data_IF_098126638736
#
_entry.id   IF_098126638736
#
_cell.length_a   1.000
_cell.length_b   1.000
_cell.length_c   1.000
_cell.angle_alpha   90.00
_cell.angle_beta   90.00
_cell.angle_gamma   90.00
#
_symmetry.space_group_name_H-M   'P 1'
#
loop_
_entity.id
_entity.type
_entity.pdbx_description
1 polymer ?
#
# COMPACT_ATOMS: atom_id res chain seq x y z
N UNK A 1 -11.40 -14.25 -7.96
CA UNK A 1 -11.81 -13.84 -6.45
C UNK A 1 -9.85 -13.56 -6.02
N UNK A 2 -9.28 -12.78 -5.73
CA UNK A 2 -8.19 -12.72 -5.02
C UNK A 2 -7.58 -13.44 -4.40
N UNK A 3 -6.33 -13.73 -4.02
CA UNK A 3 -5.14 -14.23 -3.33
C UNK A 3 -4.64 -13.59 -2.98
N UNK A 4 -4.40 -13.75 -1.44
CA UNK A 4 -3.74 -12.39 -0.85
C UNK A 4 -3.17 -13.29 0.65
N UNK A 5 -1.45 -13.28 0.53
CA UNK A 5 -0.90 -13.24 1.25
C UNK A 5 -0.13 -12.18 2.47
N UNK A 6 -0.41 -12.45 3.43
CA UNK A 6 0.11 -11.11 3.99
C UNK A 6 1.43 -11.31 5.43
N UNK A 7 2.59 -10.55 5.25
CA UNK A 7 3.72 -10.95 5.60
C UNK A 7 4.16 -9.24 6.69
N UNK A 8 4.17 -9.36 7.85
CA UNK A 8 4.79 -8.47 8.64
C UNK A 8 6.20 -8.63 8.80
N UNK A 9 6.52 -7.33 8.08
CA UNK A 9 8.25 -7.25 7.97
C UNK A 9 8.83 -5.95 8.29
N UNK A 10 10.16 -5.90 8.44
CA UNK A 10 10.80 -5.24 8.85
C UNK A 10 11.09 -4.52 10.14
N UNK A 11 11.53 -3.80 11.01
CA UNK A 11 11.57 -3.60 12.14
C UNK A 11 10.61 -2.26 13.13
N UNK A 12 9.71 -2.50 12.45
CA UNK A 12 8.34 -1.92 12.70
C UNK A 12 6.90 -2.66 12.49
N UNK A 13 7.35 -3.80 11.97
CA UNK A 13 5.63 -4.57 11.72
C UNK A 13 5.47 -3.92 10.33
N UNK A 14 5.99 -3.38 9.36
CA UNK A 14 4.92 -3.08 8.06
C UNK A 14 4.60 -4.30 7.35
N UNK A 15 3.26 -4.14 6.71
CA UNK A 15 2.69 -4.91 6.01
C UNK A 15 3.13 -5.12 4.78
N UNK A 16 3.39 -6.24 4.12
CA UNK A 16 4.24 -6.45 2.70
C UNK A 16 2.56 -7.55 2.38
N UNK A 17 2.31 -7.36 0.88
CA UNK A 17 1.70 -8.37 0.54
C UNK A 17 1.98 -8.95 -0.63
N UNK A 18 1.89 -10.36 -1.09
CA UNK A 18 2.07 -11.04 -2.10
C UNK A 18 0.58 -11.06 -3.02
N UNK A 19 -0.09 -10.77 -4.26
CA UNK A 19 -1.51 -10.94 -4.90
C UNK A 19 -1.35 -11.24 -5.65
N UNK A 20 -2.13 -12.44 -5.96
CA UNK A 20 -2.18 -13.43 -7.27
C UNK A 20 -3.85 -12.98 -7.55
N UNK A 21 -4.24 -13.34 -8.77
CA UNK A 21 -5.25 -13.10 -9.41
C UNK A 21 -6.40 -14.42 -9.01
N UNK A 22 -6.23 -16.00 -8.93
CA UNK A 22 -6.29 -16.63 -8.04
C UNK A 22 -5.05 -17.72 -7.56
N UNK A 23 -5.78 -18.87 -7.41
CA UNK A 23 -4.29 -19.87 -6.42
C UNK A 23 -3.82 -20.97 -7.18
N UNK A 24 -4.10 -20.63 -8.84
CA UNK A 24 -3.27 -21.06 -9.49
C UNK A 24 -2.64 -20.32 -10.47
N UNK A 25 -2.20 -19.03 -10.21
CA UNK A 25 -2.21 -17.96 -11.20
C UNK A 25 -0.08 -18.14 -10.72
N UNK A 26 0.65 -17.94 -12.14
CA UNK A 26 2.11 -17.91 -11.63
C UNK A 26 2.49 -16.73 -12.01
N UNK A 27 2.29 -15.96 -11.94
CA UNK A 27 2.36 -14.55 -11.42
C UNK A 27 1.69 -13.73 -10.04
N UNK A 28 2.54 -12.85 -9.62
CA UNK A 28 1.97 -11.82 -8.27
C UNK A 28 2.37 -10.38 -8.36
N UNK A 29 1.49 -9.65 -8.05
CA UNK A 29 2.30 -8.20 -7.48
C UNK A 29 2.32 -8.71 -6.22
N UNK A 30 3.03 -7.21 -5.59
CA UNK A 30 4.05 -7.29 -4.50
C UNK A 30 3.45 -6.06 -3.64
N UNK A 31 2.78 -5.71 -2.74
CA UNK A 31 2.61 -4.54 -2.17
C UNK A 31 3.65 -3.95 -1.44
N UNK A 32 4.16 -2.96 -1.06
CA UNK A 32 4.81 -2.37 0.08
C UNK A 32 5.96 -3.12 0.33
N UNK A 33 7.21 -4.08 -0.18
CA UNK A 33 7.46 -4.59 -0.08
C UNK A 33 8.87 -4.40 1.10
N UNK A 34 8.82 -4.39 2.29
CA UNK A 34 9.45 -3.82 3.28
C UNK A 34 10.01 -5.11 3.82
N UNK A 35 11.13 -4.43 4.74
CA UNK A 35 12.23 -5.99 5.15
C UNK A 35 13.17 -6.45 3.85
N UNK A 36 13.50 -7.50 4.17
CA UNK A 36 14.18 -8.45 3.72
C UNK A 36 14.15 -9.04 2.46
N UNK A 37 13.76 -8.56 1.18
CA UNK A 37 13.69 -8.97 0.20
C UNK A 37 13.98 -10.66 0.21
N UNK A 38 14.96 -11.26 0.33
CA UNK A 38 14.97 -12.45 0.20
C UNK A 38 14.37 -13.79 0.69
N UNK A 39 13.66 -13.14 1.90
CA UNK A 39 12.19 -14.13 2.15
C UNK A 39 11.35 -13.58 1.35
N UNK A 40 10.61 -12.58 0.98
CA UNK A 40 9.80 -12.50 0.18
C UNK A 40 10.10 -13.34 -1.54
N UNK A 41 11.16 -13.59 -2.35
CA UNK A 41 11.67 -13.86 -3.07
C UNK A 41 11.47 -15.56 -2.32
N UNK A 42 11.62 -15.91 -1.26
CA UNK A 42 11.58 -17.16 -0.93
C UNK A 42 10.18 -17.80 -1.48
N UNK A 43 9.63 -16.73 -0.66
CA UNK A 43 7.90 -17.09 -0.45
C UNK A 43 7.33 -17.35 -1.97
N UNK A 44 7.64 -16.03 -2.87
CA UNK A 44 7.74 -16.50 -4.41
C UNK A 44 7.55 -17.94 -4.97
N UNK A 45 9.40 -17.88 -4.91
CA UNK A 45 9.68 -19.40 -5.24
C UNK A 45 8.66 -20.38 -4.61
N UNK A 46 7.89 -21.08 -3.25
CA UNK A 46 7.54 -21.83 -2.49
C UNK A 46 5.79 -21.64 -3.21
N UNK A 47 5.70 -20.40 -3.30
CA UNK A 47 4.30 -20.74 -3.91
C UNK A 47 4.37 -20.23 -5.70
N UNK A 48 5.02 -21.07 -6.12
CA UNK A 48 5.66 -21.05 -7.18
C UNK A 48 5.15 -20.15 -8.57
N UNK A 49 5.34 -19.11 -8.33
CA UNK A 49 5.01 -17.40 -8.48
C UNK A 49 6.12 -16.41 -9.05
N UNK A 50 6.17 -16.03 -9.92
CA UNK A 50 6.97 -14.72 -9.98
C UNK A 50 6.24 -13.66 -9.76
N UNK A 51 7.55 -12.40 -9.62
CA UNK A 51 6.65 -11.15 -9.01
C UNK A 51 6.96 -10.37 -10.33
N UNK A 52 5.34 -10.18 -11.08
CA UNK A 52 5.45 -9.28 -12.07
C UNK A 52 5.22 -7.89 -11.41
N UNK A 53 5.37 -7.08 -10.63
CA UNK A 53 4.95 -6.07 -10.79
C UNK A 53 5.18 -5.23 -9.26
N UNK A 54 5.96 -4.46 -8.60
CA UNK A 54 5.65 -4.10 -7.40
C UNK A 54 4.75 -2.57 -7.31
N UNK A 55 3.89 -2.64 -5.91
CA UNK A 55 3.30 -1.65 -5.95
C UNK A 55 3.24 -0.91 -4.51
N UNK A 56 3.92 -0.02 -4.98
CA UNK A 56 4.63 0.72 -3.62
C UNK A 56 3.23 2.04 -3.51
N UNK A 57 2.88 1.98 -1.86
CA UNK A 57 1.29 2.94 -1.55
C UNK A 57 1.91 4.53 -1.43
N UNK A 58 2.93 4.76 -0.54
CA UNK A 58 4.34 5.86 -0.63
C UNK A 58 5.19 5.67 -0.41
N UNK A 59 5.75 7.10 0.34
CA UNK A 59 7.30 7.34 0.27
C UNK A 59 8.06 6.64 1.77
N UNK A 60 6.98 6.32 2.56
CA UNK A 60 7.90 6.27 4.41
C UNK A 60 8.49 5.00 3.91
N UNK A 61 10.04 5.26 4.42
CA UNK A 61 11.22 4.54 4.36
C UNK A 61 10.70 3.13 4.77
N UNK A 62 9.97 2.55 5.73
CA UNK A 62 9.77 0.92 5.87
C UNK A 62 8.59 0.50 4.90
N UNK A 63 8.54 1.40 3.98
CA UNK A 63 7.82 0.82 2.93
C UNK A 63 8.38 0.67 1.50
N UNK A 64 9.92 1.23 1.71
CA UNK A 64 10.35 1.26 0.41
C UNK A 64 12.13 0.15 0.68
N UNK A 65 11.71 0.14 2.06
CA UNK A 65 13.36 -1.05 2.59
C UNK A 65 13.84 -2.30 1.50
N UNK A 66 12.47 -2.98 0.98
CA UNK A 66 12.68 -4.05 0.48
C UNK A 66 12.45 -3.75 -1.24
N UNK A 67 11.96 -2.57 -1.68
CA UNK A 67 11.63 -2.57 -2.94
C UNK A 67 12.94 -2.85 -3.92
N UNK A 68 13.87 -1.87 -3.90
CA UNK A 68 15.52 -2.07 -5.36
C UNK A 68 15.66 -3.51 -4.94
N UNK A 69 15.67 -4.27 -3.54
CA UNK A 69 16.55 -5.60 -3.47
C UNK A 69 15.36 -6.72 -4.16
N UNK A 70 14.10 -6.59 -4.53
CA UNK A 70 13.26 -7.33 -4.76
C UNK A 70 13.22 -7.02 -6.28
N UNK A 71 13.13 -5.64 -7.06
CA UNK A 71 13.08 -4.97 -8.21
C UNK A 71 14.74 -5.82 -8.91
N UNK A 72 15.60 -5.57 -8.35
CA UNK A 72 17.07 -5.95 -8.89
C UNK A 72 17.06 -7.65 -8.85
N UNK A 73 16.23 -8.14 -7.85
CA UNK A 73 16.12 -9.75 -8.02
C UNK A 73 15.39 -10.73 -8.79
N UNK A 74 13.91 -9.60 -9.67
CA UNK A 74 13.21 -10.24 -10.05
C UNK A 74 13.08 -9.49 -11.12
N UNK A 75 13.24 -8.37 -11.69
CA UNK A 75 13.29 -7.50 -12.44
C UNK A 75 11.50 -7.32 -12.95
N UNK A 76 11.19 -7.16 -12.15
CA UNK A 76 9.94 -6.60 -11.74
C UNK A 76 9.95 -4.97 -11.26
N UNK A 77 9.00 -4.23 -12.52
CA UNK A 77 8.94 -3.38 -12.70
C UNK A 77 8.46 -2.24 -11.14
N UNK A 78 8.36 -1.17 -10.74
CA UNK A 78 8.16 -0.46 -9.89
C UNK A 78 7.40 0.47 -10.12
N UNK A 79 5.90 0.55 -9.21
CA UNK A 79 4.82 1.23 -9.47
C UNK A 79 5.16 2.08 -8.18
N UNK A 80 5.09 3.62 -8.83
CA UNK A 80 5.37 4.74 -7.40
C UNK A 80 4.38 6.11 -7.39
N UNK A 81 4.06 6.76 -6.10
CA UNK A 81 3.82 7.90 -6.63
C UNK A 81 4.42 8.93 -7.41
N UNK A 82 4.04 9.19 -8.50
CA UNK A 82 5.22 10.36 -8.94
C UNK A 82 5.73 11.82 -7.85
N UNK A 83 4.84 12.06 -6.90
CA UNK A 83 4.81 12.88 -5.93
C UNK A 83 6.07 12.17 -4.81
N UNK A 84 6.21 11.51 -4.57
CA UNK A 84 6.98 11.04 -3.67
C UNK A 84 8.28 9.85 -4.37
N UNK A 85 8.59 9.48 -5.18
CA UNK A 85 9.40 9.27 -6.29
C UNK A 85 11.05 9.59 -5.57
N UNK A 86 11.24 10.43 -5.26
CA UNK A 86 12.32 11.39 -4.76
C UNK A 86 12.97 10.83 -3.64
N UNK A 87 12.23 9.92 -2.69
CA UNK A 87 12.59 9.48 -1.46
C UNK A 87 13.21 7.66 -1.84
N UNK A 88 12.40 7.26 -2.73
CA UNK A 88 13.27 5.89 -3.46
C UNK A 88 14.39 6.12 -4.13
N UNK A 89 14.49 6.84 -4.82
CA UNK A 89 15.98 7.86 -5.83
C UNK A 89 16.80 8.25 -5.06
N UNK A 90 16.36 8.74 -4.32
CA UNK A 90 17.44 9.52 -3.09
C UNK A 90 17.41 9.01 -1.42
N UNK A 91 17.64 8.00 -1.22
CA UNK A 91 17.22 7.18 0.49
C UNK A 91 18.08 8.25 1.05
N UNK A 92 19.78 8.21 0.94
CA UNK A 92 21.10 8.70 1.58
C UNK A 92 20.69 10.02 2.19
N UNK A 93 19.68 10.89 1.09
CA UNK A 93 19.68 12.53 1.61
C UNK A 93 18.24 12.67 2.40
N UNK A 94 17.22 11.74 1.89
CA UNK A 94 15.67 12.14 2.35
C UNK A 94 14.78 11.27 3.36
N UNK A 95 15.88 10.00 3.62
CA UNK A 95 15.51 9.09 4.21
C UNK A 95 16.09 9.30 6.20
N UNK A 96 15.22 8.74 7.10
CA UNK A 96 15.42 8.79 8.48
C UNK A 96 16.75 8.24 8.62
N UNK A 97 17.79 8.90 9.21
CA UNK A 97 19.16 8.28 10.21
C UNK A 97 19.19 6.46 10.52
N UNK A 98 19.47 5.53 9.62
CA UNK A 98 19.61 4.46 9.96
C UNK A 98 18.78 3.59 9.08
N UNK A 99 17.70 4.23 8.62
CA UNK A 99 17.12 3.84 7.50
C UNK A 99 17.03 3.17 6.25
N UNK A 100 18.94 3.13 6.01
CA UNK A 100 19.43 3.24 4.70
C UNK A 100 18.51 1.97 3.87
N UNK A 101 18.64 2.06 2.88
CA UNK A 101 17.96 1.33 1.73
C UNK A 101 18.41 1.71 0.28
N UNK A 102 18.59 0.88 -0.64
CA UNK A 102 19.22 0.74 -1.99
C UNK A 102 18.29 2.03 -2.70
N UNK A 103 18.92 2.76 -3.13
CA UNK A 103 18.31 3.25 -4.43
C UNK A 103 17.28 2.93 -5.53
N UNK A 104 16.62 3.20 -6.21
CA UNK A 104 16.04 2.91 -7.09
C UNK A 104 15.00 3.78 -8.04
N UNK A 105 15.05 3.63 -9.05
CA UNK A 105 13.78 4.42 -9.96
C UNK A 105 12.71 4.08 -10.65
N UNK A 106 11.81 4.54 -9.85
CA UNK A 106 10.60 3.67 -10.30
C UNK A 106 10.14 3.74 -12.08
N UNK A 107 9.93 2.69 -12.75
CA UNK A 107 9.34 2.49 -14.02
C UNK A 107 8.25 3.43 -14.32
N UNK A 108 7.20 3.31 -13.50
CA UNK A 108 5.88 3.73 -13.59
C UNK A 108 5.69 4.61 -12.29
N UNK A 109 5.21 5.42 -12.79
CA UNK A 109 4.60 6.84 -12.21
C UNK A 109 3.53 7.04 -12.15
N UNK A 110 3.11 6.68 -10.48
CA UNK A 110 1.08 7.19 -10.43
C UNK A 110 0.64 8.64 -9.84
N UNK A 111 -0.31 9.30 -10.01
CA UNK A 111 -1.13 10.20 -9.59
C UNK A 111 -2.28 9.69 -8.77
N UNK A 112 -3.20 9.20 -9.41
CA UNK A 112 -4.24 8.39 -8.87
C UNK A 112 -5.19 8.76 -9.74
N UNK A 113 -5.86 8.02 -9.92
CA UNK A 113 -7.31 7.73 -11.13
C UNK A 113 -6.71 6.83 -12.38
N UNK A 114 -5.68 6.16 -12.46
CA UNK A 114 -5.45 5.37 -13.23
C UNK A 114 -5.71 3.92 -12.86
N UNK A 115 -6.02 2.99 -14.35
CA UNK A 115 -5.99 1.63 -14.14
C UNK A 115 -4.93 1.30 -14.54
N UNK A 116 -4.13 -0.14 -13.93
CA UNK A 116 -3.31 -0.65 -14.31
C UNK A 116 -3.23 -2.05 -13.87
N UNK A 117 -2.91 -2.94 -14.77
CA UNK A 117 -2.55 -4.24 -14.86
C UNK A 117 -1.25 -4.90 -14.65
N UNK A 118 -1.22 -5.73 -13.64
CA UNK A 118 0.02 -6.22 -13.22
C UNK A 118 -0.38 -7.55 -12.43
N UNK A 119 0.23 -8.76 -13.13
CA UNK A 119 -0.20 -10.12 -12.88
C UNK A 119 -1.66 -10.36 -12.84
N UNK A 120 -2.35 -10.39 -14.31
CA UNK A 120 -3.60 -10.46 -14.49
C UNK A 120 -4.30 -10.11 -13.75
N UNK A 121 -4.08 -8.96 -12.84
CA UNK A 121 -5.06 -8.11 -11.98
C UNK A 121 -5.35 -6.79 -12.73
N UNK A 122 -6.44 -6.45 -12.79
CA UNK A 122 -6.61 -4.68 -13.16
C UNK A 122 -6.60 -4.15 -11.60
N UNK A 123 -5.88 -3.20 -11.02
CA UNK A 123 -5.91 -2.46 -10.26
C UNK A 123 -6.57 -1.10 -10.45
N UNK A 124 -7.16 -0.15 -10.07
CA UNK A 124 -7.61 0.73 -10.00
C UNK A 124 -6.41 1.65 -8.53
N UNK A 125 -5.84 2.80 -8.98
CA UNK A 125 -5.11 3.74 -8.37
C UNK A 125 -5.94 4.90 -7.62
N UNK A 126 -6.18 4.79 -6.98
CA UNK A 126 -6.85 6.16 -5.92
C UNK A 126 -6.15 6.79 -5.07
N UNK A 127 -6.10 8.34 -5.37
CA UNK A 127 -5.22 9.28 -5.03
C UNK A 127 -6.03 9.20 -3.62
N UNK A 128 -5.10 8.74 -2.05
CA UNK A 128 -5.61 9.05 -1.29
C UNK A 128 -4.56 9.74 -0.01
N UNK A 129 -4.58 11.07 -0.35
CA UNK A 129 -2.99 12.19 0.56
C UNK A 129 -3.56 11.92 2.36
N UNK A 130 -2.73 12.90 2.55
CA UNK A 130 -3.10 13.16 4.47
C UNK A 130 -2.00 12.56 5.46
N UNK A 131 -2.07 11.34 4.98
CA UNK A 131 -0.59 10.31 6.32
C UNK A 131 0.34 10.92 5.09
N UNK A 132 0.79 10.72 3.70
CA UNK A 132 1.86 11.30 2.94
C UNK A 132 1.23 12.27 1.61
N UNK A 133 2.01 13.39 1.08
CA UNK A 133 1.44 14.24 0.17
C UNK A 133 0.87 13.48 -1.06
N UNK A 134 1.41 12.40 -1.26
CA UNK A 134 0.99 11.99 -2.74
C UNK A 134 0.54 10.49 -2.85
N UNK A 135 0.27 10.06 -1.24
CA UNK A 135 -0.33 8.70 -1.18
C UNK A 135 -1.19 7.87 -2.03
N UNK A 136 -1.38 6.80 -2.37
CA UNK A 136 -2.07 6.04 -3.48
C UNK A 136 -2.58 4.81 -2.60
N UNK A 137 -3.90 4.34 -2.98
CA UNK A 137 -4.18 3.10 -2.55
C UNK A 137 -4.01 2.19 -3.70
N UNK A 138 -4.60 0.95 -3.60
CA UNK A 138 -5.05 -0.06 -4.86
C UNK A 138 -5.88 -0.54 -4.24
N UNK A 139 -7.25 -0.55 -5.53
CA UNK A 139 -8.28 -1.53 -5.06
C UNK A 139 -8.24 -2.57 -6.28
N UNK A 140 -8.55 -3.77 -6.02
CA UNK A 140 -8.98 -4.65 -6.87
C UNK A 140 -10.05 -5.68 -6.54
N UNK A 141 -11.29 -6.12 -7.17
CA UNK A 141 -11.55 -7.33 -6.68
C UNK A 141 -12.26 -7.36 -5.03
N UNK A 142 -12.85 -6.19 -4.58
CA UNK A 142 -13.06 -5.78 -3.43
C UNK A 142 -12.13 -5.85 -2.28
N UNK A 143 -10.73 -5.83 -2.58
CA UNK A 143 -9.67 -5.57 -1.83
C UNK A 143 -9.01 -4.35 -2.00
N UNK A 144 -9.01 -3.57 -0.94
CA UNK A 144 -8.15 -2.29 -0.73
C UNK A 144 -7.13 -2.57 -0.23
N UNK A 145 -5.71 -2.16 -0.48
CA UNK A 145 -4.07 -2.34 0.14
C UNK A 145 -4.39 -0.40 0.18
N UNK A 146 -4.59 -0.16 1.29
CA UNK A 146 -4.91 1.26 1.94
C UNK A 146 -3.46 1.99 2.04
N UNK A 147 -2.10 1.27 2.11
CA UNK A 147 -0.87 1.81 2.97
C UNK A 147 -1.70 2.60 4.45
N UNK A 148 -0.83 3.54 4.90
CA UNK A 148 -0.92 4.06 5.85
C UNK A 148 -2.41 5.32 5.82
N UNK A 149 -3.30 5.03 5.55
CA UNK A 149 -4.78 5.23 5.22
C UNK A 149 -5.64 5.53 6.48
N UNK A 150 -6.19 4.27 6.63
CA UNK A 150 -7.09 3.49 7.38
C UNK A 150 -6.49 1.95 7.60
N UNK A 151 -6.37 1.90 9.16
CA UNK A 151 -6.17 1.01 9.82
C UNK A 151 -7.40 0.44 10.72
N UNK A 152 -7.23 -1.01 11.06
CA UNK A 152 -8.29 -1.30 11.64
C UNK A 152 -8.27 -0.77 13.62
N UNK A 153 -9.34 -0.05 13.41
CA UNK A 153 -9.64 0.71 14.76
C UNK A 153 -8.92 2.44 14.72
N UNK A 154 -7.91 2.43 13.75
CA UNK A 154 -7.13 3.56 13.64
C UNK A 154 -7.16 4.40 12.97
N UNK A 155 -6.09 5.62 11.91
CA UNK A 155 -5.98 6.07 10.83
C UNK A 155 -4.51 6.48 10.84
N UNK A 156 -4.17 6.70 9.70
CA UNK A 156 -2.55 7.02 9.56
C UNK A 156 -2.41 8.52 10.71
N UNK A 157 -1.28 8.65 10.96
CA UNK A 157 -0.46 9.68 11.59
C UNK A 157 0.00 10.98 10.24
N UNK A 158 -0.65 11.74 10.94
CA UNK A 158 -0.46 13.21 10.19
C UNK A 158 0.60 14.25 10.64
N UNK A 159 1.71 13.83 11.92
CA UNK A 159 2.80 14.39 12.33
C UNK A 159 3.95 14.72 11.37
N UNK A 160 4.19 13.97 10.38
CA UNK A 160 5.10 13.71 9.99
C UNK A 160 5.13 14.66 8.25
N UNK A 161 6.14 15.17 8.06
CA UNK A 161 6.28 15.91 6.54
C UNK A 161 5.07 15.89 5.65
N UNK A 162 4.70 16.81 5.30
CA UNK A 162 3.27 16.47 4.69
C UNK A 162 2.36 16.05 4.87
N UNK A 163 2.28 15.60 6.03
CA UNK A 163 0.77 15.10 6.37
C UNK A 163 -0.09 16.14 6.75
N UNK A 164 -1.01 15.65 6.64
CA UNK A 164 -2.25 16.43 7.18
C UNK A 164 -3.73 16.10 7.57
N UNK A 165 -4.24 16.46 8.30
CA UNK A 165 -5.39 15.39 9.07
C UNK A 165 -6.99 15.88 7.88
N UNK A 166 -6.96 17.10 8.05
CA UNK A 166 -8.56 17.23 6.99
C UNK A 166 -8.39 16.58 5.48
N UNK A 167 -7.01 16.66 4.76
CA UNK A 167 -6.99 15.80 3.50
C UNK A 167 -6.80 14.30 3.76
N UNK A 168 -6.65 14.15 4.97
CA UNK A 168 -6.37 12.22 5.66
C UNK A 168 -8.20 12.27 5.46
N UNK A 169 -8.83 13.01 6.64
CA UNK A 169 -10.11 12.48 6.49
C UNK A 169 -11.30 12.80 4.90
N UNK A 170 -10.81 13.61 4.26
CA UNK A 170 -11.48 13.30 2.81
C UNK A 170 -11.05 12.57 2.56
N UNK A 171 -9.67 12.05 2.18
CA UNK A 171 -9.07 10.65 1.43
C UNK A 171 -9.98 9.59 2.17
N UNK A 172 -10.29 9.23 3.62
CA UNK A 172 -10.81 8.31 4.18
C UNK A 172 -12.26 8.60 3.79
N UNK A 173 -13.18 9.63 3.63
CA UNK A 173 -14.59 10.25 2.85
C UNK A 173 -14.34 9.69 1.72
N UNK A 174 -13.51 9.62 0.79
CA UNK A 174 -13.87 9.34 -0.39
C UNK A 174 -14.00 7.99 -0.46
N UNK A 175 -13.24 6.66 0.00
CA UNK A 175 -13.19 5.83 -0.20
C UNK A 175 -14.50 5.16 0.85
N UNK A 176 -15.00 5.71 1.91
CA UNK A 176 -15.98 4.90 1.92
C UNK A 176 -17.44 5.07 1.69
N UNK A 177 -17.05 6.39 0.75
CA UNK A 177 -18.63 7.12 -0.07
C UNK A 177 -18.61 6.20 -1.67
N UNK A 178 -17.51 6.06 -2.21
CA UNK A 178 -17.02 5.40 -3.38
C UNK A 178 -17.32 3.84 -3.51
N UNK A 179 -16.39 2.87 -2.33
CA UNK A 179 -16.39 1.87 -2.63
C UNK A 179 -17.44 0.99 -1.73
N UNK A 180 -17.99 -0.63 -1.83
CA UNK A 180 -18.62 -1.26 -1.36
C UNK A 180 -18.85 -1.42 0.34
N UNK A 181 -19.14 -1.63 1.43
CA UNK A 181 -18.77 -1.76 2.75
C UNK A 181 -18.25 -3.13 3.09
N UNK A 182 -18.01 -4.19 2.18
CA UNK A 182 -17.42 -5.16 2.28
C UNK A 182 -16.65 -5.35 1.80
N UNK A 183 -15.73 -4.33 1.59
CA UNK A 183 -14.25 -4.11 0.68
C UNK A 183 -13.47 -4.33 2.12
N UNK A 184 -12.62 -5.32 1.66
CA UNK A 184 -11.86 -5.97 2.55
C UNK A 184 -10.31 -4.82 2.52
N UNK A 185 -9.99 -4.13 3.54
CA UNK A 185 -8.87 -3.49 3.93
C UNK A 185 -7.82 -3.66 4.09
N UNK A 186 -6.40 -3.73 3.62
CA UNK A 186 -4.80 -4.83 4.00
C UNK A 186 -4.46 -3.34 3.99
N UNK A 187 -4.39 -2.83 5.51
CA UNK A 187 -3.52 -1.81 5.53
C UNK A 187 -2.23 -2.05 6.22
N UNK A 188 -1.34 -1.18 5.97
CA UNK A 188 0.26 -0.44 6.15
C UNK A 188 0.67 -0.82 7.23
N UNK A 189 -0.57 -0.99 8.52
CA UNK A 189 0.49 -1.65 9.72
C UNK A 189 -0.87 -2.88 10.41
N UNK A 190 -0.45 -3.48 11.19
CA UNK A 190 -1.95 -4.18 12.14
C UNK A 190 -2.64 -4.95 11.17
N UNK A 191 -4.19 -5.29 11.51
CA UNK A 191 -4.94 -6.68 10.95
C UNK A 191 -5.39 -6.19 9.81
N UNK A 192 -6.27 -6.83 9.37
CA UNK A 192 -7.20 -7.01 8.12
C UNK A 192 -8.31 -6.50 8.39
N UNK A 193 -9.18 -5.34 7.99
CA UNK A 193 -10.41 -5.41 8.38
C UNK A 193 -11.35 -4.93 7.04
N UNK A 194 -12.89 -4.18 7.39
CA UNK A 194 -13.23 -3.89 6.38
C UNK A 194 -13.58 -2.22 6.49
N UNK A 195 -13.96 -2.04 5.18
CA UNK A 195 -14.41 -0.54 4.90
C UNK A 195 -16.35 -0.36 6.29
N UNK A 196 -16.70 -1.42 6.12
CA UNK A 196 -17.80 -1.20 6.84
C UNK A 196 -17.67 -1.41 8.48
N UNK A 197 -16.76 -1.92 9.05
CA UNK A 197 -16.20 -2.52 10.31
C UNK A 197 -15.86 -0.76 11.31
N UNK A 198 -14.92 -0.55 10.13
CA UNK A 198 -14.47 0.71 10.02
C UNK A 198 -14.82 1.85 10.73
N UNK A 199 -16.15 1.93 9.22
CA UNK A 199 -17.07 2.68 9.44
C UNK A 199 -18.19 3.07 10.98
N UNK A 200 -18.10 1.28 11.18
CA UNK A 200 -19.21 0.92 12.35
C UNK A 200 -18.28 1.46 13.50
N UNK A 201 -17.08 1.21 14.02
CA UNK A 201 -16.74 1.16 14.78
C UNK A 201 -15.16 2.00 15.06
N UNK A 202 -14.65 2.31 13.79
CA UNK A 202 -13.29 3.27 14.13
C UNK A 202 -13.82 4.68 15.07
N UNK A 203 -13.26 5.05 16.03
CA UNK A 203 -13.34 6.26 17.16
C UNK A 203 -12.95 7.45 16.25
N UNK A 204 -11.78 7.56 14.82
CA UNK A 204 -11.66 8.37 13.94
C UNK A 204 -12.50 8.89 13.19
N UNK A 205 -13.66 8.11 12.81
CA UNK A 205 -14.66 8.06 11.78
C UNK A 205 -16.14 8.18 12.47
N UNK A 206 -15.80 9.07 13.57
CA UNK A 206 -17.35 9.41 14.37
C UNK A 206 -18.68 10.31 14.13
N UNK A 207 -17.83 11.45 13.47
CA UNK A 207 -18.28 12.46 12.49
C UNK A 207 -18.58 11.99 10.89
N UNK A 208 -17.91 11.35 10.57
CA UNK A 208 -18.19 10.34 9.11
C UNK A 208 -19.98 9.52 9.00
N UNK A 209 -19.75 8.79 10.47
CA UNK A 209 -20.82 8.05 10.59
C UNK A 209 -22.24 8.63 11.14
N UNK A 210 -21.90 9.99 11.70
CA UNK A 210 -23.11 10.65 12.06
C UNK A 210 -23.67 11.49 11.26
N UNK A 211 -22.84 11.97 10.10
CA UNK A 211 -23.21 12.76 8.72
C UNK A 211 -23.78 11.78 7.98
N UNK A 212 -23.49 10.32 7.75
CA UNK A 212 -24.37 8.96 7.03
C UNK A 212 -25.57 8.77 7.73
N UNK A 213 -25.87 8.91 9.09
CA UNK A 213 -27.22 8.68 9.62
C UNK A 213 -28.23 9.99 10.11
N UNK A 214 -27.95 11.36 9.57
CA UNK A 214 -28.59 12.60 9.52
C UNK A 214 -29.62 12.61 8.05
#
# INVERSE_FOLDING_TARGET
>A
MLRVEQFSLGPIGTNCYVVRADVTADEAAVVDPSGDATELRLTLAQLGTRCTGILVTHGHWDHLVGVADLADGTGAPVHMPEGERMLLERPGELAPMGSGYPAHSPEVTLTGGESIEVAGITFEVLSVPGHSPAHVAYYADGCLFSGDVLFAGSVGRVDLPGGDWDTLMASIRMLVEALPEDTVVYPGHGPITTLGDELARNPFLTELRAERTA
#
